data_IF_507077361393
#
_entry.id   IF_507077361393
#
_cell.length_a   1.000
_cell.length_b   1.000
_cell.length_c   1.000
_cell.angle_alpha   90.00
_cell.angle_beta   90.00
_cell.angle_gamma   90.00
#
_symmetry.space_group_name_H-M   'P 1'
#
loop_
_entity.id
_entity.type
_entity.pdbx_description
1 polymer ?
#
# COMPACT_ATOMS: atom_id res chain seq x y z
N UNK A 1 -23.22 12.04 -19.95
CA UNK A 1 -23.68 12.36 -18.78
C UNK A 1 -22.97 11.75 -17.57
N UNK A 2 -22.27 10.55 -17.79
CA UNK A 2 -21.45 9.94 -16.45
C UNK A 2 -19.97 11.22 -16.86
N UNK A 3 -19.70 11.41 -18.02
CA UNK A 3 -18.33 12.58 -17.71
C UNK A 3 -18.33 13.76 -16.71
N UNK A 4 -19.64 14.18 -16.68
CA UNK A 4 -19.74 15.52 -16.45
C UNK A 4 -19.70 14.77 -14.07
N UNK A 5 -20.31 13.71 -14.31
CA UNK A 5 -20.53 13.02 -12.85
C UNK A 5 -18.89 12.97 -11.95
N UNK A 6 -18.51 11.99 -13.28
CA UNK A 6 -16.89 11.89 -12.78
C UNK A 6 -15.99 13.06 -12.65
N UNK A 7 -16.02 14.48 -13.19
CA UNK A 7 -15.31 15.58 -13.28
C UNK A 7 -15.64 16.07 -11.60
N UNK A 8 -17.02 15.68 -11.47
CA UNK A 8 -17.57 16.46 -10.44
C UNK A 8 -16.94 15.83 -9.16
N UNK A 9 -17.08 14.60 -8.97
CA UNK A 9 -16.56 13.81 -8.42
C UNK A 9 -15.06 13.74 -8.08
N UNK A 10 -14.34 13.77 -9.30
CA UNK A 10 -12.72 13.88 -8.96
C UNK A 10 -12.64 15.54 -8.40
N UNK A 11 -13.13 16.61 -8.65
CA UNK A 11 -12.89 18.02 -7.93
C UNK A 11 -13.15 17.87 -6.73
N UNK A 12 -14.59 17.03 -6.28
CA UNK A 12 -14.90 17.04 -4.68
C UNK A 12 -14.00 16.19 -3.78
N UNK A 13 -13.25 15.33 -4.76
CA UNK A 13 -12.05 14.68 -3.59
C UNK A 13 -10.83 15.22 -3.87
N UNK A 14 -10.31 15.39 -5.03
CA UNK A 14 -9.38 16.89 -4.34
C UNK A 14 -9.36 17.68 -3.56
N UNK A 15 -10.34 18.59 -3.42
CA UNK A 15 -10.98 19.73 -2.41
C UNK A 15 -10.94 19.20 -1.36
N UNK A 16 -11.33 18.02 -0.95
CA UNK A 16 -11.04 17.36 0.33
C UNK A 16 -9.88 17.12 0.93
N UNK A 17 -9.67 16.06 -0.10
CA UNK A 17 -8.47 14.67 -0.19
C UNK A 17 -7.09 15.67 0.07
N UNK A 18 -6.83 16.47 -0.86
CA UNK A 18 -5.12 17.44 -0.15
C UNK A 18 -5.28 17.97 0.45
N UNK A 19 -6.00 18.73 0.67
CA UNK A 19 -5.89 19.85 2.30
C UNK A 19 -5.70 18.99 3.98
N UNK A 20 -6.78 17.70 3.29
CA UNK A 20 -6.56 16.78 4.88
C UNK A 20 -5.42 15.79 4.76
N UNK A 21 -5.20 15.24 3.37
CA UNK A 21 -3.34 14.91 3.39
C UNK A 21 -2.35 16.13 3.97
N UNK A 22 -2.47 16.70 3.72
CA UNK A 22 -1.35 17.83 3.91
C UNK A 22 -1.69 17.97 5.25
N UNK A 23 -2.78 18.41 5.94
CA UNK A 23 -2.93 18.01 7.25
C UNK A 23 -2.42 16.84 7.98
N UNK A 24 -2.26 16.00 7.51
CA UNK A 24 -2.23 14.91 8.58
C UNK A 24 -0.60 14.49 7.71
N UNK A 25 -0.03 15.05 6.87
CA UNK A 25 2.03 15.10 7.18
C UNK A 25 2.12 15.78 7.85
N UNK A 26 1.37 17.08 8.30
CA UNK A 26 2.06 18.42 8.99
C UNK A 26 1.98 17.74 10.45
N UNK A 27 0.74 16.42 10.80
CA UNK A 27 0.70 16.54 12.38
C UNK A 27 1.32 15.18 12.74
N UNK A 28 2.15 14.87 11.55
CA UNK A 28 2.93 13.42 11.95
C UNK A 28 4.20 13.95 12.45
N UNK A 29 4.44 15.72 12.21
CA UNK A 29 5.55 15.84 12.71
C UNK A 29 5.42 15.99 14.68
N UNK A 30 4.30 16.22 14.99
CA UNK A 30 3.77 16.74 16.35
C UNK A 30 4.66 15.55 17.12
N UNK A 31 4.59 14.48 17.21
CA UNK A 31 5.13 13.78 17.98
C UNK A 31 6.76 13.95 18.20
N UNK A 32 7.36 13.89 17.14
CA UNK A 32 8.66 14.57 17.19
C UNK A 32 9.02 15.89 17.81
N UNK A 33 8.45 16.37 17.29
CA UNK A 33 8.20 18.04 18.09
C UNK A 33 8.18 18.15 19.42
N UNK A 34 7.27 17.17 19.75
CA UNK A 34 6.67 17.30 21.08
C UNK A 34 8.14 16.69 21.98
N UNK A 35 9.12 15.60 21.20
CA UNK A 35 9.74 15.31 22.01
C UNK A 35 11.19 15.60 21.78
N UNK A 36 10.80 16.83 20.90
CA UNK A 36 12.16 17.57 21.17
C UNK A 36 11.98 18.80 21.72
N UNK A 37 11.06 19.00 22.22
CA UNK A 37 10.56 20.80 23.27
C UNK A 37 10.55 20.10 24.21
N UNK A 38 9.94 18.70 24.69
CA UNK A 38 9.77 18.22 26.60
C UNK A 38 10.74 17.49 27.18
N UNK A 39 11.32 16.90 26.00
CA UNK A 39 13.00 16.14 26.29
C UNK A 39 14.16 16.80 26.17
N UNK A 40 14.49 18.28 25.57
CA UNK A 40 15.22 18.50 25.17
C UNK A 40 15.95 17.91 23.72
N UNK A 41 15.34 17.05 23.22
CA UNK A 41 16.55 15.96 22.36
C UNK A 41 16.42 16.28 20.74
N UNK A 42 16.88 17.68 20.72
CA UNK A 42 16.78 17.95 19.28
C UNK A 42 17.98 17.20 18.51
N UNK A 43 17.64 16.07 17.43
CA UNK A 43 18.67 15.62 16.81
C UNK A 43 20.02 16.78 15.81
N UNK A 44 21.10 15.85 16.07
CA UNK A 44 22.07 16.84 14.86
C UNK A 44 21.37 16.44 13.48
N UNK A 45 21.35 18.01 13.10
CA UNK A 45 20.72 17.87 11.34
C UNK A 45 21.74 16.73 10.44
N UNK A 46 23.27 16.31 10.73
CA UNK A 46 24.03 15.65 10.11
C UNK A 46 23.18 14.41 10.02
N UNK A 47 22.92 13.75 11.51
CA UNK A 47 22.35 12.75 11.24
C UNK A 47 20.70 12.02 10.89
N UNK A 48 19.85 13.35 10.92
CA UNK A 48 18.61 13.36 10.42
C UNK A 48 19.38 13.32 8.80
N UNK A 49 19.68 14.12 8.90
CA UNK A 49 19.58 13.66 6.62
C UNK A 49 20.70 12.51 6.28
N UNK A 50 21.51 11.88 7.37
CA UNK A 50 22.21 10.95 6.89
C UNK A 50 21.18 9.54 7.20
N UNK A 51 19.89 9.46 8.13
CA UNK A 51 19.32 8.74 8.26
C UNK A 51 17.77 9.02 7.04
N UNK A 52 17.68 9.79 6.79
CA UNK A 52 16.99 10.54 5.75
C UNK A 52 16.74 9.81 3.92
N UNK A 53 18.51 9.69 3.85
CA UNK A 53 18.98 9.47 2.88
C UNK A 53 18.69 8.01 2.87
N UNK A 54 19.42 7.17 3.71
CA UNK A 54 19.22 5.94 4.05
C UNK A 54 17.79 5.50 3.62
N UNK A 55 16.55 5.98 4.05
CA UNK A 55 15.17 5.77 4.06
C UNK A 55 14.78 6.35 2.54
N UNK A 56 15.34 6.99 1.97
CA UNK A 56 14.98 7.41 0.32
C UNK A 56 15.76 6.61 -0.17
N UNK A 57 16.60 6.28 -0.12
CA UNK A 57 17.50 5.28 -1.00
C UNK A 57 16.54 3.76 -0.88
N UNK A 58 16.24 3.27 -0.02
CA UNK A 58 16.20 1.99 0.23
C UNK A 58 13.87 2.27 -0.16
N UNK A 59 13.21 3.10 0.25
CA UNK A 59 11.86 3.07 -0.17
C UNK A 59 11.60 4.49 -1.16
N UNK A 60 12.87 5.13 -1.54
CA UNK A 60 12.45 6.54 -2.37
C UNK A 60 11.52 5.97 -3.90
N UNK A 61 11.62 4.54 -4.60
CA UNK A 61 11.02 4.09 -5.37
C UNK A 61 9.74 4.25 -5.26
N UNK A 62 8.85 3.97 -3.51
CA UNK A 62 7.37 3.64 -3.76
C UNK A 62 6.88 5.27 -3.49
N UNK A 63 7.56 6.29 -3.52
CA UNK A 63 7.13 7.57 -3.69
C UNK A 63 6.65 7.91 -4.48
N UNK A 64 7.00 7.05 -5.70
CA UNK A 64 6.27 7.66 -7.33
C UNK A 64 5.20 6.51 -7.56
N UNK A 65 5.56 4.87 -7.37
CA UNK A 65 5.25 3.77 -7.89
C UNK A 65 4.09 3.30 -7.08
N UNK A 66 3.86 3.80 -5.82
CA UNK A 66 2.57 3.51 -4.67
C UNK A 66 1.76 4.47 -5.12
N UNK A 67 2.20 5.91 -5.89
CA UNK A 67 0.55 6.70 -6.09
C UNK A 67 0.29 6.59 -7.64
N UNK A 68 0.96 6.24 -8.28
CA UNK A 68 0.74 5.71 -9.54
C UNK A 68 -0.39 4.47 -9.54
N UNK A 69 -0.16 3.00 -8.86
CA UNK A 69 -0.56 1.80 -9.01
C UNK A 69 -1.98 2.03 -7.86
N UNK A 70 -1.88 2.57 -7.07
CA UNK A 70 -3.21 2.77 -5.96
C UNK A 70 -3.88 3.61 -6.07
N UNK A 71 -3.89 5.07 -7.11
CA UNK A 71 -4.47 5.79 -8.18
C UNK A 71 -5.32 4.21 -9.03
N UNK A 72 -4.69 3.60 -10.29
CA UNK A 72 -5.11 2.98 -10.90
C UNK A 72 -6.12 2.01 -10.77
N UNK A 73 -6.34 1.30 -9.02
CA UNK A 73 -6.40 0.61 -8.24
C UNK A 73 -7.86 0.92 -7.46
N UNK A 74 -7.93 1.82 -7.09
CA UNK A 74 -8.73 2.64 -6.02
C UNK A 74 -9.62 3.99 -6.51
N UNK A 75 -8.78 4.50 -7.53
CA UNK A 75 -9.53 5.61 -7.68
C UNK A 75 -9.49 6.65 -6.86
N UNK A 76 -9.66 7.96 -7.25
CA UNK A 76 -9.08 9.30 -7.12
C UNK A 76 -9.61 9.64 -5.41
N UNK A 77 -10.93 9.27 -4.63
CA UNK A 77 -11.24 9.44 -3.73
C UNK A 77 -10.52 8.51 -2.81
N UNK A 78 -10.49 7.18 -2.85
CA UNK A 78 -9.54 5.93 -2.57
C UNK A 78 -8.56 5.80 -2.47
N UNK A 79 -7.71 6.80 -3.24
CA UNK A 79 -6.44 6.95 -3.05
C UNK A 79 -6.04 8.09 -2.02
N UNK A 80 -7.02 9.38 -1.53
CA UNK A 80 -6.63 10.23 -0.45
C UNK A 80 -6.88 9.09 0.25
N UNK A 81 -8.13 9.09 0.76
CA UNK A 81 -8.48 7.87 1.90
C UNK A 81 -7.30 6.73 2.71
N UNK A 82 -6.98 6.40 1.47
CA UNK A 82 -5.87 4.91 1.85
C UNK A 82 -4.52 5.59 2.08
N UNK A 83 -4.01 7.03 1.78
CA UNK A 83 -2.77 7.44 2.11
C UNK A 83 -3.22 8.34 3.59
N UNK A 84 -4.12 8.55 4.02
CA UNK A 84 -4.64 8.99 5.41
C UNK A 84 -4.34 8.04 6.20
N UNK A 85 -5.85 6.84 6.02
CA UNK A 85 -5.51 5.48 7.01
C UNK A 85 -4.63 4.70 6.74
N UNK A 86 -3.97 4.87 6.28
CA UNK A 86 -2.31 3.79 5.94
C UNK A 86 -3.34 2.27 5.53
N UNK A 87 -2.14 1.02 5.60
CA UNK A 87 -2.15 -0.01 5.36
C UNK A 87 -2.87 -0.28 3.96
N UNK A 88 -2.13 0.17 3.05
CA UNK A 88 -2.94 0.27 1.62
C UNK A 88 -2.75 -0.89 0.91
N UNK A 89 -1.55 -1.71 1.28
CA UNK A 89 -1.34 -2.74 0.36
C UNK A 89 -1.95 -3.92 0.58
N UNK A 90 -1.92 -3.95 2.31
CA UNK A 90 -2.54 -4.84 2.59
C UNK A 90 -3.97 -5.19 3.18
N UNK A 91 -4.30 -3.90 3.02
CA UNK A 91 -5.79 -4.03 3.81
C UNK A 91 -6.61 -3.52 2.39
N UNK A 92 -6.09 -2.30 2.02
CA UNK A 92 -7.08 -1.41 1.00
C UNK A 92 -7.27 -1.96 -0.12
N UNK A 93 -6.10 -2.07 -1.03
CA UNK A 93 -6.24 -2.76 -2.34
C UNK A 93 -7.08 -3.83 -2.25
N UNK A 94 -6.88 -5.15 -1.47
CA UNK A 94 -7.76 -6.25 -1.24
C UNK A 94 -9.07 -5.96 -0.92
N UNK A 95 -9.33 -4.97 -0.36
CA UNK A 95 -10.85 -4.56 0.10
C UNK A 95 -11.78 -3.96 -1.03
N UNK A 96 -11.09 -3.31 -1.59
CA UNK A 96 -11.20 -2.65 -3.12
C UNK A 96 -11.44 -3.47 -4.16
N UNK A 97 -10.75 -3.95 -4.35
CA UNK A 97 -10.62 -5.37 -5.19
C UNK A 97 -11.45 -6.37 -5.25
N UNK A 98 -11.83 -6.56 -4.36
CA UNK A 98 -12.65 -7.89 -3.68
C UNK A 98 -14.17 -7.06 -4.00
N UNK A 99 -14.69 -5.75 -3.39
CA UNK A 99 -15.60 -4.97 -3.72
C UNK A 99 -16.08 -5.10 -5.14
N UNK A 100 -15.73 -4.33 -5.56
CA UNK A 100 -14.91 -4.32 -7.43
C UNK A 100 -15.55 -5.58 -7.96
N UNK A 101 -14.88 -7.07 -7.34
CA UNK A 101 -15.25 -7.71 -8.15
C UNK A 101 -16.87 -8.63 -7.89
N UNK A 102 -17.50 -8.40 -6.58
CA UNK A 102 -18.50 -9.06 -6.27
C UNK A 102 -19.78 -8.17 -6.77
N UNK A 103 -19.33 -6.52 -7.00
CA UNK A 103 -20.14 -5.66 -7.76
C UNK A 103 -20.33 -5.41 -9.68
N UNK A 104 -19.21 -6.27 -9.91
CA UNK A 104 -19.07 -6.39 -11.32
C UNK A 104 -19.00 -5.09 -11.78
N UNK A 105 -18.15 -4.09 -11.18
CA UNK A 105 -17.65 -3.03 -11.79
C UNK A 105 -16.45 -2.76 -12.08
N UNK A 106 -16.29 -2.55 -13.32
CA UNK A 106 -15.55 -1.77 -14.47
C UNK A 106 -14.68 -0.74 -14.20
N UNK A 107 -13.39 -0.92 -14.01
CA UNK A 107 -12.33 0.00 -13.12
C UNK A 107 -12.59 1.05 -14.25
N UNK A 108 -12.33 2.64 -13.50
CA UNK A 108 -12.47 3.55 -14.54
C UNK A 108 -13.63 4.93 -14.62
N UNK A 109 -15.08 3.79 -14.11
CA UNK A 109 -16.20 4.20 -13.99
C UNK A 109 -16.31 4.90 -12.83
N UNK A 110 -17.37 5.86 -12.66
CA UNK A 110 -18.17 6.38 -11.50
C UNK A 110 -18.48 5.25 -10.49
N UNK A 111 -19.13 4.04 -10.58
CA UNK A 111 -19.62 3.56 -10.12
C UNK A 111 -18.39 2.55 -9.16
N UNK A 112 -17.27 2.28 -9.99
CA UNK A 112 -15.98 1.55 -9.45
C UNK A 112 -15.35 2.59 -8.10
N UNK A 113 -15.40 4.11 -9.07
CA UNK A 113 -14.82 5.15 -7.74
C UNK A 113 -15.63 4.64 -6.42
N UNK A 114 -17.09 4.82 -6.66
CA UNK A 114 -18.34 4.65 -5.05
C UNK A 114 -17.58 3.42 -4.37
N UNK A 115 -18.11 2.62 -5.25
CA UNK A 115 -18.03 1.30 -4.78
C UNK A 115 -16.63 0.88 -4.12
N UNK A 116 -15.22 1.05 -4.64
CA UNK A 116 -13.95 1.00 -4.06
C UNK A 116 -13.70 1.60 -2.94
N UNK A 117 -14.27 3.55 -2.96
CA UNK A 117 -14.38 4.67 -1.53
C UNK A 117 -14.98 3.62 -0.36
N UNK A 118 -16.69 3.28 -0.73
CA UNK A 118 -17.33 2.86 0.46
C UNK A 118 -16.65 1.11 1.35
N UNK A 119 -15.83 0.35 0.23
CA UNK A 119 -14.91 -0.56 0.50
C UNK A 119 -13.78 -0.27 1.27
N UNK A 120 -12.70 0.78 1.33
CA UNK A 120 -12.51 1.67 1.94
C UNK A 120 -12.56 2.07 3.12
N UNK A 121 -13.68 2.51 3.37
CA UNK A 121 -14.15 3.68 4.35
C UNK A 121 -14.72 2.32 5.27
N UNK A 122 -15.36 1.45 4.79
CA UNK A 122 -15.75 -0.01 5.63
C UNK A 122 -14.21 -0.93 6.57
N UNK A 123 -13.37 -0.85 5.55
CA UNK A 123 -11.48 -1.56 5.77
C UNK A 123 -11.17 -0.74 7.10
N UNK A 124 -11.45 0.83 7.12
CA UNK A 124 -10.81 1.47 7.83
C UNK A 124 -11.70 1.34 9.02
N UNK A 125 -12.83 1.27 9.12
CA UNK A 125 -13.80 1.25 10.61
C UNK A 125 -13.29 -0.10 11.23
N UNK A 126 -12.85 -1.16 10.63
CA UNK A 126 -12.68 -2.73 11.25
C UNK A 126 -11.28 -2.74 11.45
N UNK A 127 -10.63 -1.89 10.95
CA UNK A 127 -9.13 -1.68 10.97
C UNK A 127 -8.97 -1.03 12.34
N UNK A 128 -9.78 0.18 12.71
CA UNK A 128 -9.39 0.79 13.69
C UNK A 128 -9.37 -0.26 14.74
N UNK A 129 -11.04 -0.81 14.75
CA UNK A 129 -11.83 -1.53 15.66
C UNK A 129 -10.43 -2.50 15.94
N UNK A 130 -10.20 -3.09 15.20
CA UNK A 130 -8.97 -4.46 15.36
C UNK A 130 -7.66 -3.93 16.26
N UNK A 131 -7.55 -2.73 15.60
CA UNK A 131 -5.63 -1.99 16.30
C UNK A 131 -6.12 -1.68 17.42
N UNK A 132 -7.47 -1.06 17.82
CA UNK A 132 -7.82 -0.49 19.22
C UNK A 132 -8.42 -1.42 20.21
N UNK A 133 -8.55 -2.65 19.56
CA UNK A 133 -8.83 -4.19 20.49
C UNK A 133 -7.76 -4.76 20.84
N UNK A 134 -6.82 -4.54 19.82
CA UNK A 134 -4.98 -5.47 19.89
C UNK A 134 -4.39 -4.43 20.96
N UNK A 135 -4.84 -3.22 20.99
CA UNK A 135 -3.50 -1.97 21.36
C UNK A 135 -4.44 -2.13 23.16
N UNK A 136 -5.46 -2.66 23.26
CA UNK A 136 -6.18 -2.75 24.95
C UNK A 136 -5.84 -4.02 25.54
N UNK A 137 -6.28 -5.65 24.40
CA UNK A 137 -5.99 -6.78 24.70
C UNK A 137 -4.68 -7.67 24.56
N UNK A 138 -3.88 -6.92 23.56
CA UNK A 138 -3.19 -7.84 22.84
C UNK A 138 -1.66 -8.14 23.50
N UNK A 139 -1.66 -7.56 24.61
CA UNK A 139 -0.20 -7.25 25.59
C UNK A 139 -0.88 -8.86 26.61
N UNK A 140 -1.94 -8.72 26.64
CA UNK A 140 -2.52 -9.75 27.76
C UNK A 140 -2.60 -11.34 26.93
N UNK A 141 -2.84 -11.52 25.53
CA UNK A 141 -2.97 -12.08 24.74
C UNK A 141 -1.55 -13.05 24.19
N UNK A 142 -0.37 -11.74 24.15
CA UNK A 142 0.82 -12.59 23.53
C UNK A 142 1.49 -12.80 25.23
N UNK A 143 1.10 -12.28 25.95
CA UNK A 143 1.80 -13.11 27.52
C UNK A 143 1.30 -14.34 27.57
N UNK A 144 0.06 -14.92 27.24
CA UNK A 144 0.01 -16.28 27.46
C UNK A 144 0.24 -17.26 26.54
N UNK A 145 1.11 -16.98 24.92
CA UNK A 145 1.45 -17.68 23.86
C UNK A 145 2.45 -18.43 24.02
N UNK A 146 3.04 -19.47 23.90
CA UNK A 146 4.04 -20.24 23.76
C UNK A 146 5.23 -19.10 23.39
N UNK A 147 6.35 -19.87 23.91
CA UNK A 147 7.27 -18.60 23.38
C UNK A 147 8.23 -18.86 21.81
N UNK A 148 7.62 -20.49 21.43
CA UNK A 148 7.48 -20.71 20.00
C UNK A 148 6.70 -20.06 19.27
N UNK A 149 5.70 -19.60 19.28
CA UNK A 149 4.44 -19.03 18.64
C UNK A 149 4.74 -17.45 18.72
N UNK A 150 5.51 -16.90 20.31
CA UNK A 150 5.78 -15.28 19.92
C UNK A 150 6.53 -15.46 18.97
N UNK A 151 7.93 -15.75 19.05
CA UNK A 151 8.94 -16.25 17.86
C UNK A 151 9.00 -15.93 16.74
N UNK A 152 7.76 -16.88 16.04
CA UNK A 152 7.20 -16.97 15.32
C UNK A 152 6.43 -16.23 14.15
N UNK A 153 5.45 -15.68 15.30
CA UNK A 153 4.56 -14.20 14.92
C UNK A 153 5.64 -13.17 14.80
N UNK A 154 6.88 -13.03 15.27
CA UNK A 154 7.63 -11.46 15.17
C UNK A 154 8.93 -11.56 13.91
N UNK A 155 8.92 -13.10 13.62
CA UNK A 155 9.58 -13.10 12.73
C UNK A 155 8.73 -13.61 11.22
N UNK A 156 7.85 -14.22 11.36
CA UNK A 156 7.50 -14.06 9.63
C UNK A 156 6.11 -13.93 9.61
N UNK A 157 5.42 -13.00 10.33
CA UNK A 157 3.68 -12.40 10.12
C UNK A 157 3.81 -11.93 9.50
N UNK A 158 4.71 -10.68 9.01
CA UNK A 158 5.12 -9.66 7.86
C UNK A 158 4.87 -10.13 6.15
N UNK A 159 6.11 -11.79 6.40
CA UNK A 159 6.42 -12.40 5.37
C UNK A 159 4.77 -12.83 4.99
N UNK A 160 4.35 -13.46 5.99
CA UNK A 160 2.40 -14.43 5.53
C UNK A 160 2.06 -13.30 5.73
N UNK A 161 1.73 -12.27 5.61
CA UNK A 161 0.75 -11.00 5.17
C UNK A 161 0.88 -10.78 3.98
N UNK A 162 2.24 -10.73 3.62
CA UNK A 162 2.63 -10.29 2.53
C UNK A 162 2.31 -11.10 1.09
N UNK A 163 2.82 -12.73 1.76
CA UNK A 163 2.62 -13.99 1.07
C UNK A 163 0.97 -14.41 0.51
N UNK A 164 0.35 -14.22 1.61
CA UNK A 164 -1.10 -14.48 1.51
C UNK A 164 -1.41 -12.97 0.21
N UNK A 165 -1.17 -12.04 0.39
CA UNK A 165 -2.08 -11.08 -0.33
C UNK A 165 -1.51 -11.20 -1.78
N UNK A 166 0.22 -11.30 -1.73
CA UNK A 166 0.50 -11.99 -3.97
C UNK A 166 -0.39 -13.04 -4.03
N UNK A 167 -0.03 -14.13 -3.25
CA UNK A 167 -1.09 -15.13 -3.73
C UNK A 167 -2.34 -15.20 -4.09
N UNK A 168 -2.97 -14.65 -3.48
CA UNK A 168 -4.97 -13.76 -3.92
C UNK A 168 -4.54 -12.71 -5.03
N UNK A 169 -3.51 -12.08 -5.52
CA UNK A 169 -3.16 -11.78 -6.93
C UNK A 169 -2.73 -13.12 -7.99
N UNK A 170 -1.86 -13.84 -7.61
CA UNK A 170 -1.41 -14.57 -8.36
C UNK A 170 -2.59 -15.69 -8.58
N UNK A 171 -3.28 -16.25 -8.04
CA UNK A 171 -4.90 -16.75 -8.70
C UNK A 171 -5.01 -16.16 -9.71
N UNK A 172 -5.12 -14.77 -9.66
CA UNK A 172 -6.08 -14.31 -10.63
C UNK A 172 -5.24 -14.15 -12.17
N UNK A 173 -3.75 -13.87 -11.63
CA UNK A 173 -2.91 -13.76 -13.16
C UNK A 173 -1.97 -14.97 -13.40
N UNK A 174 -1.57 -16.22 -13.11
CA UNK A 174 -0.56 -16.90 -12.74
C UNK A 174 0.42 -16.79 -13.98
N UNK A 175 0.28 -16.30 -15.20
CA UNK A 175 1.23 -16.66 -15.95
C UNK A 175 2.33 -15.38 -15.44
N UNK A 176 1.36 -13.92 -14.79
CA UNK A 176 2.07 -12.66 -14.64
C UNK A 176 3.17 -13.02 -13.59
N UNK A 177 2.42 -13.43 -12.52
CA UNK A 177 3.07 -14.10 -11.16
C UNK A 177 4.28 -14.73 -11.23
N UNK A 178 4.68 -15.45 -12.15
CA UNK A 178 5.94 -16.13 -11.94
C UNK A 178 6.60 -15.47 -12.16
N UNK A 179 6.91 -14.29 -12.74
CA UNK A 179 7.71 -13.27 -13.53
C UNK A 179 8.12 -12.43 -12.45
N UNK A 180 6.59 -12.21 -11.77
CA UNK A 180 6.09 -10.95 -11.01
C UNK A 180 7.04 -11.66 -9.37
N UNK A 181 7.53 -13.10 -9.00
CA UNK A 181 8.03 -13.76 -8.45
C UNK A 181 9.82 -14.00 -8.54
N UNK A 182 9.56 -14.33 -10.01
CA UNK A 182 10.96 -14.65 -10.17
C UNK A 182 12.38 -13.46 -10.59
N UNK A 183 11.85 -12.13 -10.75
CA UNK A 183 12.26 -11.29 -11.38
C UNK A 183 13.27 -10.53 -9.52
N UNK A 184 12.42 -10.46 -8.66
CA UNK A 184 13.36 -10.03 -7.73
C UNK A 184 13.90 -11.16 -6.64
N UNK A 185 13.49 -12.24 -6.99
CA UNK A 185 14.44 -13.68 -6.47
C UNK A 185 15.66 -13.52 -7.24
N UNK A 186 15.61 -13.43 -8.54
CA UNK A 186 16.63 -13.46 -9.33
C UNK A 186 17.82 -12.03 -9.46
N UNK A 187 17.51 -10.89 -8.99
CA UNK A 187 18.23 -9.72 -8.81
C UNK A 187 18.79 -9.91 -7.30
N UNK A 188 18.02 -10.57 -6.40
CA UNK A 188 18.41 -10.86 -5.13
C UNK A 188 19.42 -11.85 -5.22
N UNK A 189 19.56 -12.44 -5.91
CA UNK A 189 20.45 -14.19 -5.58
C UNK A 189 22.19 -13.82 -6.32
N UNK A 190 21.93 -13.17 -7.73
CA UNK A 190 22.76 -13.17 -8.40
C UNK A 190 23.54 -11.46 -9.25
N UNK A 191 22.35 -10.43 -8.51
CA UNK A 191 22.72 -9.52 -8.59
C UNK A 191 23.09 -8.89 -6.99
N UNK A 192 24.42 -8.32 -6.68
CA UNK A 192 24.55 -7.35 -5.51
C UNK A 192 24.18 -5.76 -5.48
N UNK A 193 22.55 -5.89 -5.93
CA UNK A 193 21.82 -4.52 -6.12
C UNK A 193 21.10 -3.80 -4.82
N UNK A 194 21.23 -2.77 -4.45
CA UNK A 194 20.67 -2.07 -3.14
C UNK A 194 18.81 -2.08 -3.59
N UNK A 195 18.19 -2.12 -2.40
CA UNK A 195 16.91 -3.16 -2.26
C UNK A 195 15.89 -2.23 -3.44
N UNK A 196 16.00 -1.01 -2.85
CA UNK A 196 15.11 -0.15 -3.98
C UNK A 196 15.55 -0.46 -5.57
N UNK A 197 16.44 -0.85 -6.02
CA UNK A 197 16.47 -1.30 -7.42
C UNK A 197 15.58 -2.32 -7.85
N UNK A 198 16.30 -3.53 -6.98
CA UNK A 198 15.22 -4.43 -7.09
C UNK A 198 13.58 -4.00 -7.15
N UNK A 199 12.90 -3.19 -6.42
CA UNK A 199 11.82 -2.93 -6.38
C UNK A 199 11.11 -2.14 -7.53
N UNK A 200 12.17 -1.61 -8.01
CA UNK A 200 11.91 -0.76 -9.52
C UNK A 200 11.95 -2.22 -10.58
N UNK A 201 13.17 -2.71 -10.48
CA UNK A 201 13.49 -3.57 -11.60
C UNK A 201 12.09 -4.62 -11.64
N UNK A 202 11.66 -5.00 -9.91
CA UNK A 202 10.63 -6.37 -10.30
C UNK A 202 9.17 -5.38 -10.15
N UNK A 203 8.93 -3.94 -10.19
CA UNK A 203 7.60 -3.04 -10.80
C UNK A 203 7.31 -3.17 -12.30
N UNK A 204 9.01 -2.71 -12.73
CA UNK A 204 8.48 -2.28 -14.32
C UNK A 204 8.15 -3.45 -14.62
N UNK A 205 9.38 -3.95 -14.66
CA UNK A 205 9.60 -5.54 -15.19
C UNK A 205 8.14 -6.39 -15.21
N UNK A 206 7.47 -6.59 -13.98
CA UNK A 206 6.29 -7.21 -13.70
C UNK A 206 5.65 -6.57 -14.70
N UNK A 207 5.14 -4.85 -14.95
CA UNK A 207 4.63 -4.17 -16.12
C UNK A 207 4.77 -4.72 -17.16
N UNK A 208 5.86 -4.68 -17.91
CA UNK A 208 5.95 -4.43 -18.87
C UNK A 208 6.13 -6.20 -19.73
N UNK A 209 6.42 -7.46 -18.57
CA UNK A 209 5.55 -8.79 -19.41
C UNK A 209 3.98 -8.66 -18.89
N UNK A 210 3.53 -8.07 -17.80
CA UNK A 210 1.93 -8.11 -17.91
C UNK A 210 1.79 -7.25 -19.31
N UNK A 211 2.13 -6.39 -20.04
CA UNK A 211 2.08 -5.47 -21.02
C UNK A 211 2.23 -6.35 -22.50
N UNK A 212 3.29 -7.09 -22.37
CA UNK A 212 3.38 -8.20 -23.65
C UNK A 212 2.68 -9.32 -23.44
N UNK A 213 2.08 -10.00 -22.53
CA UNK A 213 1.17 -10.86 -22.66
C UNK A 213 -0.40 -10.16 -23.37
N UNK A 214 -0.93 -8.90 -22.23
CA UNK A 214 -2.36 -8.45 -22.97
C UNK A 214 -1.82 -8.07 -24.29
N UNK A 215 -1.24 -7.49 -25.36
CA UNK A 215 -1.02 -7.54 -26.63
C UNK A 215 -0.51 -8.62 -27.60
N UNK A 216 -0.15 -9.17 -26.78
CA UNK A 216 -0.57 -10.79 -27.49
C UNK A 216 -1.85 -11.46 -27.62
N UNK A 217 -2.89 -11.60 -26.76
CA UNK A 217 -3.86 -12.28 -26.13
C UNK A 217 -4.89 -11.09 -26.90
N UNK A 218 -4.59 -9.60 -27.57
CA UNK A 218 -5.54 -8.76 -28.54
C UNK A 218 -5.08 -9.18 -29.63
N UNK A 219 -4.13 -9.69 -29.68
CA UNK A 219 -3.89 -9.95 -31.24
C UNK A 219 -3.97 -11.23 -31.73
N UNK A 220 -4.26 -12.01 -30.78
CA UNK A 220 -4.92 -13.83 -31.08
C UNK A 220 -6.29 -13.77 -31.14
N UNK A 221 -7.30 -12.62 -30.38
CA UNK A 221 -8.35 -12.58 -30.56
C UNK A 221 -8.85 -11.74 -31.36
#
# INVERSE_FOLDING_TARGET
MNDNYMNTWKKSSIRIGAPTNLLAAVTAFFPVLYLCIVYDCWPDFSLVMSAWGLVALSFGAFYIVEPVSYYASLGMAGTYLSFLSGNIGNMRVPCAALALDVTKSESGTIQAEVVSTMAICGSIITNLIATTSAALVGAAVVAVLPESIKIGLQTYASAAIFGATFGNFALKKPKVAIFALAIPVICKLFIPIPAWMVIVASVFGTVGIARLFYVQEKKAS
#
